data_IF_431593491227
#
_entry.id   IF_431593491227
#
_cell.length_a   1.000
_cell.length_b   1.000
_cell.length_c   1.000
_cell.angle_alpha   90.00
_cell.angle_beta   90.00
_cell.angle_gamma   90.00
#
_symmetry.space_group_name_H-M   'P 1'
#
loop_
_entity.id
_entity.type
_entity.pdbx_description
1 polymer ?
#
# COMPACT_ATOMS: atom_id res chain seq x y z
N UNK A 1 -6.88 -19.40 -45.70
CA UNK A 1 -5.29 -19.15 -44.68
C UNK A 1 -5.77 -18.41 -43.50
N UNK A 2 -6.15 -19.40 -43.03
CA UNK A 2 -6.07 -19.32 -41.31
C UNK A 2 -5.07 -18.71 -40.37
N UNK A 3 -4.89 -17.32 -40.21
CA UNK A 3 -3.76 -17.47 -39.47
C UNK A 3 -4.25 -17.44 -37.60
N UNK A 4 -3.78 -18.82 -37.48
CA UNK A 4 -3.22 -18.86 -36.15
C UNK A 4 -2.91 -18.17 -34.90
N UNK A 5 -3.29 -17.42 -34.56
CA UNK A 5 -2.93 -16.41 -33.38
C UNK A 5 -2.48 -16.98 -32.53
N UNK A 6 -0.77 -17.58 -32.48
CA UNK A 6 -0.87 -18.45 -31.52
C UNK A 6 -0.61 -17.53 -30.33
N UNK A 7 -1.88 -17.40 -29.43
CA UNK A 7 -1.64 -17.13 -28.43
C UNK A 7 -0.29 -17.28 -27.11
N UNK A 8 0.54 -16.17 -27.58
CA UNK A 8 1.55 -16.26 -26.12
C UNK A 8 1.25 -16.72 -25.16
N UNK A 9 1.77 -17.89 -24.59
CA UNK A 9 1.28 -18.41 -23.32
C UNK A 9 2.08 -17.65 -22.50
N UNK A 10 1.48 -16.87 -21.49
CA UNK A 10 1.56 -16.30 -20.69
C UNK A 10 1.98 -16.87 -19.69
N UNK A 11 3.13 -15.81 -18.95
CA UNK A 11 4.01 -16.19 -17.70
C UNK A 11 2.70 -16.99 -17.02
N UNK A 12 2.97 -17.93 -16.06
CA UNK A 12 2.39 -18.42 -14.36
C UNK A 12 3.36 -18.22 -12.82
N UNK A 13 2.78 -17.62 -12.05
CA UNK A 13 3.53 -17.87 -11.33
C UNK A 13 2.73 -18.56 -9.92
N UNK A 14 3.41 -19.25 -9.66
CA UNK A 14 2.47 -20.25 -8.42
C UNK A 14 3.79 -20.53 -7.60
N UNK A 15 2.87 -20.96 -6.19
CA UNK A 15 3.31 -21.39 -4.80
C UNK A 15 3.14 -22.64 -4.98
N UNK A 16 4.48 -23.25 -4.63
CA UNK A 16 4.92 -24.82 -4.17
C UNK A 16 5.41 -24.82 -2.92
N UNK A 17 4.56 -25.66 -1.70
CA UNK A 17 5.24 -25.03 -0.51
C UNK A 17 5.68 -23.68 -0.28
N UNK A 18 6.58 -23.06 0.48
CA UNK A 18 7.45 -21.91 0.47
C UNK A 18 7.84 -21.29 -0.77
N UNK A 19 7.78 -21.95 -1.98
CA UNK A 19 8.50 -21.33 -2.86
C UNK A 19 7.71 -21.12 -3.78
N UNK A 20 7.93 -19.69 -4.54
CA UNK A 20 7.51 -19.07 -5.74
C UNK A 20 7.84 -19.40 -7.04
N UNK A 21 7.12 -20.42 -7.45
CA UNK A 21 7.96 -20.60 -9.06
C UNK A 21 7.49 -19.80 -10.17
N UNK A 22 7.80 -19.12 -11.66
CA UNK A 22 7.70 -18.57 -12.39
C UNK A 22 7.87 -19.21 -14.06
N UNK A 23 6.91 -19.92 -13.83
CA UNK A 23 6.67 -20.85 -15.77
C UNK A 23 6.50 -20.00 -16.36
N UNK A 24 6.66 -20.99 -18.10
CA UNK A 24 6.39 -19.86 -19.16
C UNK A 24 7.47 -19.80 -20.27
N UNK A 25 7.35 -18.98 -21.22
CA UNK A 25 8.67 -18.98 -22.05
C UNK A 25 10.21 -18.16 -21.39
N UNK A 26 10.86 -18.64 -21.80
CA UNK A 26 12.30 -18.69 -21.53
C UNK A 26 12.65 -17.17 -20.86
N UNK A 27 12.63 -16.90 -22.58
CA UNK A 27 13.25 -15.24 -23.14
C UNK A 27 11.94 -14.13 -22.26
N UNK A 28 10.64 -14.50 -22.13
CA UNK A 28 9.60 -13.91 -21.03
C UNK A 28 10.23 -13.90 -19.72
N UNK A 29 10.49 -15.03 -19.06
CA UNK A 29 10.93 -15.27 -17.79
C UNK A 29 12.21 -14.77 -17.20
N UNK A 30 13.39 -14.73 -17.89
CA UNK A 30 14.65 -14.26 -17.94
C UNK A 30 14.11 -13.04 -17.65
N UNK A 31 13.36 -12.21 -18.50
CA UNK A 31 13.21 -10.24 -18.61
C UNK A 31 12.08 -10.17 -16.82
N UNK A 32 11.51 -10.71 -16.74
CA UNK A 32 10.19 -10.83 -15.42
C UNK A 32 11.34 -10.96 -14.14
N UNK A 33 11.91 -12.19 -14.42
CA UNK A 33 12.79 -12.76 -13.54
C UNK A 33 13.75 -11.33 -12.95
N UNK A 34 14.52 -10.88 -13.71
CA UNK A 34 15.35 -9.86 -13.60
C UNK A 34 14.97 -8.50 -13.60
N UNK A 35 13.36 -8.02 -13.53
CA UNK A 35 12.61 -7.21 -13.28
C UNK A 35 12.44 -7.29 -11.96
N UNK A 36 12.16 -8.21 -11.26
CA UNK A 36 11.91 -9.42 -9.82
C UNK A 36 12.84 -9.15 -8.89
N UNK A 37 14.35 -9.21 -9.44
CA UNK A 37 15.61 -9.14 -8.66
C UNK A 37 15.74 -7.39 -8.56
N UNK A 38 15.58 -6.79 -9.73
CA UNK A 38 15.98 -5.15 -9.32
C UNK A 38 14.50 -4.49 -8.25
N UNK A 39 13.21 -5.41 -8.28
CA UNK A 39 12.66 -5.12 -7.38
C UNK A 39 12.76 -5.19 -5.73
N UNK A 40 13.64 -6.66 -5.71
CA UNK A 40 14.13 -6.73 -4.09
C UNK A 40 15.22 -6.05 -3.56
N UNK A 41 16.15 -5.40 -4.72
CA UNK A 41 17.27 -4.66 -4.19
C UNK A 41 16.58 -3.09 -3.76
N UNK A 42 15.47 -3.24 -4.77
CA UNK A 42 14.79 -1.46 -4.63
C UNK A 42 14.40 -1.27 -3.15
N UNK A 43 13.65 -2.54 -3.24
CA UNK A 43 12.86 -2.71 -1.71
C UNK A 43 13.71 -3.23 -0.59
N UNK A 44 14.88 -2.82 -0.49
CA UNK A 44 15.86 -2.99 0.60
C UNK A 44 15.66 -4.67 1.75
N UNK A 45 15.28 -5.34 1.19
CA UNK A 45 14.55 -6.60 1.52
C UNK A 45 15.62 -7.84 2.22
N UNK A 46 17.06 -6.92 2.35
CA UNK A 46 18.49 -7.90 2.60
C UNK A 46 18.61 -9.26 1.79
N UNK A 47 17.60 -9.60 1.04
CA UNK A 47 17.13 -10.88 -0.34
C UNK A 47 17.77 -10.36 -1.64
N UNK A 48 18.47 -10.91 -2.15
CA UNK A 48 19.33 -10.82 -3.95
C UNK A 48 19.31 -12.07 -4.31
N UNK A 49 18.74 -12.22 -5.31
CA UNK A 49 18.85 -12.97 -6.48
C UNK A 49 19.56 -12.47 -7.94
N UNK A 50 20.44 -13.10 -8.26
CA UNK A 50 21.35 -13.02 -9.37
C UNK A 50 20.56 -13.41 -10.83
N UNK A 51 20.91 -12.32 -11.37
CA UNK A 51 19.50 -12.13 -12.68
C UNK A 51 21.31 -13.34 -13.89
N UNK A 52 22.19 -13.18 -13.73
CA UNK A 52 23.01 -14.17 -14.52
C UNK A 52 22.66 -15.27 -14.33
N UNK A 53 21.95 -15.66 -12.94
CA UNK A 53 21.88 -17.42 -12.81
C UNK A 53 20.89 -18.07 -14.21
N UNK A 54 20.20 -17.48 -14.65
CA UNK A 54 19.10 -17.73 -15.63
C UNK A 54 19.17 -17.43 -16.66
N UNK A 55 20.29 -16.76 -17.31
CA UNK A 55 20.49 -15.99 -18.71
C UNK A 55 20.78 -17.40 -19.20
N UNK A 56 21.83 -18.70 -19.43
CA UNK A 56 22.12 -19.43 -20.00
C UNK A 56 21.09 -20.73 -19.85
N UNK A 57 20.24 -20.73 -19.23
CA UNK A 57 19.36 -21.42 -19.87
C UNK A 57 18.12 -21.88 -21.01
N UNK A 58 18.64 -22.70 -21.50
CA UNK A 58 18.20 -22.96 -23.17
C UNK A 58 16.67 -23.38 -22.59
N UNK A 59 15.87 -23.82 -24.04
CA UNK A 59 14.39 -24.15 -24.05
C UNK A 59 13.19 -22.73 -24.51
N UNK A 60 12.34 -23.43 -24.62
CA UNK A 60 11.27 -22.68 -25.36
C UNK A 60 10.13 -22.49 -24.00
N UNK A 61 10.22 -23.41 -22.68
CA UNK A 61 9.97 -23.41 -21.74
C UNK A 61 10.74 -23.23 -20.28
N UNK A 62 10.86 -22.18 -19.01
CA UNK A 62 11.48 -22.23 -18.21
C UNK A 62 10.61 -22.39 -16.90
N UNK A 63 11.41 -22.78 -16.10
CA UNK A 63 10.70 -22.99 -14.48
C UNK A 63 12.45 -22.24 -13.26
N UNK A 64 11.63 -21.10 -13.50
CA UNK A 64 12.90 -19.95 -12.29
C UNK A 64 11.77 -20.06 -10.87
N UNK A 65 12.99 -20.38 -10.16
CA UNK A 65 12.54 -19.70 -8.55
C UNK A 65 13.06 -18.62 -8.15
N UNK A 66 11.55 -17.80 -8.40
CA UNK A 66 11.74 -16.36 -7.62
C UNK A 66 11.37 -15.96 -6.44
N UNK A 67 11.45 -17.12 -5.60
CA UNK A 67 11.32 -16.77 -4.04
C UNK A 67 12.22 -15.43 -3.41
N UNK A 68 13.82 -15.55 -3.50
CA UNK A 68 14.68 -14.64 -3.48
C UNK A 68 15.08 -13.61 -4.24
N UNK A 69 13.94 -13.33 -5.35
CA UNK A 69 13.14 -12.15 -6.10
C UNK A 69 13.05 -11.45 -5.66
N UNK A 70 11.73 -11.17 -4.71
CA UNK A 70 10.55 -10.76 -4.40
C UNK A 70 10.46 -10.53 -2.79
N UNK A 71 10.27 -9.40 -2.28
CA UNK A 71 10.10 -9.46 -0.87
C UNK A 71 9.28 -10.29 0.05
N UNK A 72 9.87 -10.29 1.23
CA UNK A 72 8.72 -11.30 2.05
C UNK A 72 7.95 -11.50 2.23
N UNK A 73 6.90 -10.34 2.13
CA UNK A 73 5.94 -10.09 1.73
C UNK A 73 5.08 -10.63 0.86
N UNK A 74 5.46 -11.13 -0.33
CA UNK A 74 5.24 -11.53 -1.47
C UNK A 74 5.38 -12.93 -1.16
N UNK A 75 6.20 -13.54 -0.74
CA UNK A 75 6.59 -14.96 -1.11
C UNK A 75 5.37 -15.23 0.27
N UNK A 76 5.30 -14.62 1.19
CA UNK A 76 4.14 -14.86 2.55
C UNK A 76 2.75 -14.92 1.56
N UNK A 77 2.44 -13.80 1.18
CA UNK A 77 1.22 -13.17 0.61
C UNK A 77 0.30 -14.02 -1.05
N UNK A 78 1.43 -13.87 -1.42
CA UNK A 78 0.89 -14.54 -2.75
C UNK A 78 -0.18 -16.05 -2.47
N UNK A 79 -1.18 -16.21 -3.41
CA UNK A 79 -2.19 -16.76 -3.20
C UNK A 79 -3.01 -17.03 -2.19
N UNK A 80 -2.03 -15.94 -1.02
CA UNK A 80 -3.11 -15.86 -0.09
C UNK A 80 -4.56 -15.36 0.57
N UNK A 81 -5.36 -15.91 1.04
CA UNK A 81 -6.40 -14.69 1.38
C UNK A 81 -6.62 -14.57 2.72
N UNK A 82 -6.63 -12.88 3.39
CA UNK A 82 -7.02 -12.93 4.62
C UNK A 82 -8.49 -13.29 4.94
N UNK A 83 -8.36 -14.39 6.14
CA UNK A 83 -9.49 -14.63 6.65
C UNK A 83 -11.13 -13.80 6.91
N UNK A 84 -10.25 -12.34 6.87
CA UNK A 84 -11.61 -11.54 6.76
C UNK A 84 -11.35 -10.43 6.42
N UNK A 85 -12.28 -9.52 5.48
CA UNK A 85 -12.31 -8.80 5.18
C UNK A 85 -11.43 -7.48 6.01
N UNK A 86 -10.70 -6.83 4.97
CA UNK A 86 -10.13 -5.64 5.57
C UNK A 86 -8.79 -5.31 4.45
N UNK A 87 -7.90 -5.73 4.62
CA UNK A 87 -6.57 -5.59 4.31
C UNK A 87 -6.94 -5.69 2.44
N UNK A 88 -6.86 -4.06 1.84
CA UNK A 88 -6.78 -3.99 0.42
C UNK A 88 -6.06 -3.53 -0.49
N UNK A 89 -6.29 -3.36 -1.66
CA UNK A 89 -5.45 -2.62 -2.72
C UNK A 89 -4.45 -1.79 -2.46
N UNK A 90 -5.53 -0.69 -1.79
CA UNK A 90 -4.63 0.40 -1.32
C UNK A 90 -3.44 0.31 -0.24
N UNK A 91 -3.85 -0.15 0.60
CA UNK A 91 -3.01 -0.62 1.78
C UNK A 91 -1.77 -1.83 1.16
N UNK A 92 -2.28 -2.59 0.86
CA UNK A 92 -1.28 -3.23 -0.28
C UNK A 92 -0.24 -2.38 -0.97
N UNK A 93 -0.39 -1.30 -1.60
CA UNK A 93 0.85 -0.16 -2.30
C UNK A 93 1.67 0.38 -0.99
N UNK A 94 0.66 0.93 -0.01
CA UNK A 94 1.54 1.71 0.83
C UNK A 94 2.21 0.54 2.03
N UNK A 95 2.20 -0.40 2.48
CA UNK A 95 3.00 -1.29 3.06
C UNK A 95 3.69 -1.41 1.91
N UNK A 96 3.52 -2.24 0.34
CA UNK A 96 4.66 -2.72 0.22
C UNK A 96 6.01 -1.31 -0.39
N UNK A 97 5.73 -0.05 -0.14
CA UNK A 97 6.18 1.40 -0.33
C UNK A 97 6.94 1.15 1.18
N UNK A 98 6.67 0.44 2.33
CA UNK A 98 7.48 1.21 3.23
C UNK A 98 6.76 2.16 4.03
N UNK A 99 5.51 2.17 3.37
CA UNK A 99 4.95 3.73 4.46
C UNK A 99 3.82 3.05 5.32
N UNK A 100 3.39 1.87 5.45
CA UNK A 100 2.83 1.46 6.34
C UNK A 100 3.34 -0.17 6.94
N UNK A 101 3.42 0.09 7.96
CA UNK A 101 4.18 -1.21 8.31
C UNK A 101 3.77 -2.10 8.67
N UNK A 102 2.37 -2.81 8.20
CA UNK A 102 1.53 -3.84 8.42
C UNK A 102 0.31 -4.15 7.81
N UNK A 103 -0.23 -5.18 7.15
CA UNK A 103 -1.34 -5.12 6.42
C UNK A 103 -2.48 -4.82 7.27
N UNK A 104 -3.27 -3.67 6.78
CA UNK A 104 -4.94 -3.87 7.38
C UNK A 104 -5.68 -2.93 6.26
N UNK A 105 -7.35 -2.73 6.75
CA UNK A 105 -8.09 -2.06 5.91
C UNK A 105 -7.56 -0.16 5.46
N UNK A 106 -7.33 0.07 4.66
CA UNK A 106 -6.81 1.49 4.13
C UNK A 106 -8.11 2.09 3.47
N UNK A 107 -8.44 2.97 3.58
CA UNK A 107 -9.45 4.15 2.79
C UNK A 107 -8.51 4.64 1.91
N UNK A 108 -9.52 4.94 0.37
CA UNK A 108 -8.95 5.76 -0.47
C UNK A 108 -8.62 7.29 -0.30
N UNK A 109 -8.76 7.46 0.62
CA UNK A 109 -8.57 9.41 1.24
C UNK A 109 -6.82 9.15 2.04
N UNK A 110 -6.37 7.57 2.92
CA UNK A 110 -5.33 7.38 3.26
C UNK A 110 -4.30 7.10 2.22
N UNK A 111 -5.02 6.49 1.23
CA UNK A 111 -4.15 6.20 -0.31
C UNK A 111 -3.94 7.50 -0.94
N UNK A 112 -4.99 8.68 -1.20
CA UNK A 112 -5.12 9.17 -1.38
C UNK A 112 -3.72 10.79 -0.80
N UNK A 113 -3.95 11.01 0.39
CA UNK A 113 -3.51 11.78 1.54
C UNK A 113 -1.36 11.25 1.44
N UNK A 114 -0.89 9.74 0.98
CA UNK A 114 0.07 9.44 0.73
C UNK A 114 0.77 9.55 -0.38
N UNK A 115 -0.04 9.37 -1.81
CA UNK A 115 0.37 9.95 -2.91
C UNK A 115 0.73 11.11 -3.49
N UNK A 116 1.07 12.09 -2.21
CA UNK A 116 1.89 13.60 -2.50
C UNK A 116 2.73 13.71 -1.59
N UNK A 117 3.57 14.81 -1.37
CA UNK A 117 4.87 14.76 -1.10
C UNK A 117 4.39 15.36 0.47
N UNK A 118 5.12 14.88 1.60
CA UNK A 118 6.55 14.34 1.40
C UNK A 118 7.21 13.16 1.00
N UNK A 119 5.94 12.05 1.04
CA UNK A 119 6.48 10.67 1.07
C UNK A 119 6.15 10.04 -0.74
N UNK A 120 5.89 10.40 -1.22
CA UNK A 120 5.77 10.35 -2.50
C UNK A 120 5.51 11.56 -3.37
N UNK A 121 5.98 11.11 -4.88
CA UNK A 121 5.54 11.91 -5.68
C UNK A 121 5.25 11.38 -7.15
N UNK A 122 4.50 12.05 -7.82
CA UNK A 122 3.84 11.82 -8.95
C UNK A 122 4.97 11.69 -9.75
N UNK A 123 5.33 10.77 -10.90
CA UNK A 123 6.48 10.53 -12.34
C UNK A 123 6.23 11.77 -12.94
N UNK A 124 7.16 12.07 -13.38
CA UNK A 124 7.11 13.29 -14.09
C UNK A 124 6.27 12.10 -16.09
N UNK A 125 5.95 12.97 -16.65
CA UNK A 125 5.79 12.45 -18.10
C UNK A 125 7.13 12.37 -18.61
N UNK A 126 7.17 10.58 -19.59
CA UNK A 126 8.63 10.27 -19.68
C UNK A 126 9.31 10.06 -18.85
N UNK A 127 9.18 9.79 -17.64
CA UNK A 127 10.17 9.24 -16.69
C UNK A 127 10.24 7.46 -16.43
N UNK A 128 11.14 7.44 -16.38
CA UNK A 128 11.03 5.58 -16.76
C UNK A 128 10.85 5.24 -15.15
N UNK A 129 9.74 4.37 -14.98
CA UNK A 129 9.24 3.68 -14.50
C UNK A 129 10.19 2.34 -13.86
N UNK A 130 10.03 2.31 -12.57
CA UNK A 130 11.04 1.25 -11.76
C UNK A 130 9.89 0.37 -11.26
N UNK A 131 10.41 -1.41 -11.12
CA UNK A 131 10.02 -1.92 -10.02
C UNK A 131 10.04 -1.82 -8.85
N UNK A 132 9.08 -1.36 -8.21
CA UNK A 132 8.67 -0.80 -6.40
C UNK A 132 7.60 0.19 -7.11
N UNK A 133 7.97 0.79 -7.76
CA UNK A 133 6.58 2.40 -7.77
C UNK A 133 5.26 1.86 -8.03
N UNK A 134 4.26 3.03 -7.27
CA UNK A 134 3.14 2.61 -6.75
C UNK A 134 1.98 2.75 -8.17
N UNK A 135 1.29 2.03 -8.47
CA UNK A 135 0.51 2.04 -9.41
C UNK A 135 -1.00 2.68 -8.64
N UNK A 136 -1.40 3.49 -9.50
CA UNK A 136 -2.87 4.63 -8.98
C UNK A 136 -3.61 3.97 -9.83
N UNK A 137 -4.87 3.61 -9.54
CA UNK A 137 -5.83 3.59 -10.95
C UNK A 137 -6.90 4.48 -10.08
N UNK A 138 -7.78 5.40 -10.69
CA UNK A 138 -7.86 6.57 -10.79
C UNK A 138 -9.49 6.07 -11.71
N UNK A 139 -10.42 6.57 -11.29
CA UNK A 139 -12.09 6.97 -11.60
C UNK A 139 -11.91 8.55 -12.22
N UNK A 140 -11.79 8.78 -13.28
CA UNK A 140 -12.39 10.25 -13.82
C UNK A 140 -13.94 10.52 -13.37
N UNK A 141 -14.45 11.73 -11.98
CA UNK A 141 -15.53 11.98 -11.70
C UNK A 141 -15.89 13.34 -12.62
N UNK A 142 -14.87 13.55 -13.50
CA UNK A 142 -15.43 15.11 -13.87
C UNK A 142 -14.14 15.68 -13.86
N UNK A 143 -13.65 17.13 -14.28
CA UNK A 143 -12.95 18.21 -14.74
C UNK A 143 -12.62 18.07 -13.49
N UNK A 144 -10.65 17.74 -13.58
CA UNK A 144 -10.15 18.06 -12.25
C UNK A 144 -10.05 17.20 -11.30
N UNK A 145 -11.31 16.39 -11.47
CA UNK A 145 -11.82 15.43 -10.63
C UNK A 145 -11.59 13.56 -10.87
N UNK A 146 -10.46 13.14 -9.35
CA UNK A 146 -10.49 11.91 -9.23
C UNK A 146 -10.98 10.92 -8.16
N UNK A 147 -11.32 9.78 -8.22
CA UNK A 147 -11.31 9.03 -7.03
C UNK A 147 -10.48 7.81 -6.93
N UNK A 148 -9.44 7.48 -6.15
CA UNK A 148 -8.76 6.68 -5.73
C UNK A 148 -10.04 5.12 -6.44
N UNK A 149 -9.25 4.33 -6.83
CA UNK A 149 -10.27 3.18 -7.30
C UNK A 149 -9.47 1.69 -6.87
N UNK A 150 -7.95 1.85 -7.47
CA UNK A 150 -7.23 0.66 -7.21
C UNK A 150 -5.58 1.27 -7.17
N UNK A 151 -5.30 0.19 -6.01
CA UNK A 151 -3.37 0.32 -5.41
C UNK A 151 -2.65 -0.48 -6.32
N UNK A 152 -1.31 -0.77 -6.80
CA UNK A 152 -0.69 -1.73 -7.34
C UNK A 152 0.50 -1.45 -7.09
N UNK A 153 1.54 -2.60 -6.86
CA UNK A 153 2.88 -2.49 -7.10
C UNK A 153 3.18 -2.69 -8.73
N UNK A 154 4.01 -1.96 -9.55
CA UNK A 154 4.73 -2.00 -10.70
C UNK A 154 5.30 -2.40 -10.44
N UNK A 155 6.00 -3.60 -11.31
CA UNK A 155 7.32 -4.52 -11.45
C UNK A 155 7.36 -4.09 -12.53
N UNK A 156 7.38 -4.64 -13.68
CA UNK A 156 7.38 -3.95 -15.19
C UNK A 156 6.33 -3.95 -16.26
N UNK A 157 6.35 -3.72 -17.48
CA UNK A 157 5.44 -3.82 -18.41
C UNK A 157 4.78 -5.06 -18.70
N UNK A 158 4.74 -5.89 -18.24
CA UNK A 158 4.10 -7.31 -18.04
C UNK A 158 3.62 -7.65 -16.48
N UNK A 159 4.17 -7.32 -15.52
CA UNK A 159 3.65 -7.86 -14.32
C UNK A 159 3.92 -6.68 -13.61
N UNK A 160 2.73 -6.87 -12.32
CA UNK A 160 2.74 -6.19 -11.54
C UNK A 160 1.74 -7.14 -10.23
N UNK A 161 2.22 -6.40 -8.92
CA UNK A 161 1.46 -7.19 -7.44
C UNK A 161 0.72 -6.24 -7.15
N UNK A 162 -0.40 -7.06 -6.80
CA UNK A 162 -1.96 -6.57 -6.82
C UNK A 162 -2.58 -7.56 -5.87
N UNK A 163 -3.63 -6.98 -5.45
CA UNK A 163 -4.80 -7.37 -4.92
C UNK A 163 -5.80 -7.15 -5.49
N UNK A 164 -6.72 -8.26 -5.88
CA UNK A 164 -7.94 -7.18 -6.90
C UNK A 164 -8.96 -7.49 -5.99
N UNK A 165 -9.31 -5.93 -5.32
CA UNK A 165 -10.51 -5.58 -4.40
C UNK A 165 -10.30 -6.08 -2.81
N UNK A 166 -11.57 -6.01 -1.56
CA UNK A 166 -11.50 -5.51 -0.54
C UNK A 166 -11.39 -6.75 -0.24
N UNK A 167 -12.40 -8.34 -0.75
CA UNK A 167 -12.77 -8.89 0.11
C UNK A 167 -11.53 -10.01 -0.04
N UNK A 168 -11.96 -10.86 1.39
CA UNK A 168 -11.16 -12.00 2.05
C UNK A 168 -10.74 -12.90 0.70
N UNK A 169 -11.83 -13.13 -0.08
CA UNK A 169 -11.91 -13.92 -1.59
C UNK A 169 -10.55 -13.90 -2.30
N UNK A 170 -10.23 -12.38 -2.49
CA UNK A 170 -9.51 -11.71 -3.74
C UNK A 170 -8.17 -12.21 -2.83
N UNK A 171 -7.29 -12.89 -3.40
CA UNK A 171 -5.60 -12.95 -3.21
C UNK A 171 -4.95 -12.01 -3.57
N UNK A 172 -3.70 -11.85 -2.84
CA UNK A 172 -2.48 -11.38 -3.51
C UNK A 172 -2.08 -12.29 -4.50
N UNK A 173 -1.32 -11.35 -5.76
CA UNK A 173 -1.06 -12.18 -6.64
C UNK A 173 -0.35 -11.35 -7.53
N UNK A 174 1.17 -11.29 -7.76
CA UNK A 174 2.02 -11.36 -8.72
C UNK A 174 1.20 -12.41 -10.21
N UNK A 175 0.88 -11.38 -11.33
CA UNK A 175 -0.09 -11.21 -12.21
C UNK A 175 0.34 -10.12 -13.10
N UNK A 176 -0.31 -10.36 -14.42
CA UNK A 176 0.05 -9.60 -15.88
C UNK A 176 -0.23 -8.39 -15.08
N UNK A 177 0.02 -7.05 -16.05
CA UNK A 177 -0.15 -5.87 -15.36
C UNK A 177 -0.94 -5.68 -16.42
N UNK A 178 -1.17 -6.29 -17.43
CA UNK A 178 -2.65 -6.17 -18.59
C UNK A 178 -3.73 -6.75 -17.95
N UNK A 179 -3.74 -8.09 -16.80
CA UNK A 179 -4.85 -8.14 -15.80
C UNK A 179 -5.46 -7.71 -15.28
N UNK A 180 -4.58 -6.87 -14.42
CA UNK A 180 -4.39 -5.45 -13.71
C UNK A 180 -5.81 -5.04 -13.98
N UNK A 181 -5.22 -4.26 -15.63
CA UNK A 181 -5.77 -2.80 -16.32
C UNK A 181 -7.08 -3.39 -16.25
N UNK A 182 -7.50 -4.88 -17.26
CA UNK A 182 -8.56 -5.56 -16.77
C UNK A 182 -9.81 -5.40 -16.36
N UNK A 183 -9.29 -5.86 -15.34
CA UNK A 183 -10.03 -5.98 -14.45
C UNK A 183 -10.44 -4.85 -13.11
N UNK A 184 -10.07 -3.79 -13.46
CA UNK A 184 -10.47 -2.33 -13.62
C UNK A 184 -10.81 -1.79 -14.56
N UNK A 185 -10.68 -2.10 -15.87
CA UNK A 185 -11.48 -1.28 -16.79
C UNK A 185 -10.82 -0.56 -17.47
N UNK A 186 -9.52 -0.14 -16.89
CA UNK A 186 -8.44 0.56 -17.61
C UNK A 186 -7.95 1.00 -18.57
N UNK A 187 -8.49 1.27 -19.88
CA UNK A 187 -8.46 1.30 -21.50
C UNK A 187 -7.92 1.13 -22.37
N UNK A 188 -7.10 0.89 -23.13
CA UNK A 188 -5.62 -0.01 -23.95
C UNK A 188 -5.67 1.24 -24.42
N UNK A 189 -5.39 2.42 -24.44
CA UNK A 189 -5.42 3.56 -24.72
C UNK A 189 -3.80 4.10 -24.51
N UNK A 190 -2.92 4.91 -24.90
CA UNK A 190 -1.66 5.73 -24.55
C UNK A 190 -2.04 6.69 -23.03
N UNK A 191 -2.77 7.51 -23.69
CA UNK A 191 -3.36 8.37 -22.48
C UNK A 191 -4.40 7.39 -21.12
N UNK A 192 -4.40 6.66 -21.23
CA UNK A 192 -5.16 6.38 -20.03
C UNK A 192 -3.89 5.47 -18.99
N UNK A 193 -2.93 5.30 -19.52
CA UNK A 193 -2.00 4.88 -18.93
C UNK A 193 -0.18 5.30 -18.68
N UNK A 194 -0.52 6.53 -18.39
CA UNK A 194 0.79 7.19 -18.28
C UNK A 194 1.03 7.69 -16.97
N UNK A 195 2.13 8.42 -16.59
CA UNK A 195 2.70 8.41 -15.26
C UNK A 195 1.59 9.64 -14.38
N UNK A 196 0.84 10.55 -15.41
CA UNK A 196 0.25 11.63 -14.58
C UNK A 196 -1.15 11.43 -15.68
N UNK A 197 -2.17 11.57 -14.57
CA UNK A 197 -3.79 11.60 -15.26
C UNK A 197 -3.89 12.79 -15.79
N UNK A 198 -3.88 12.77 -16.92
CA UNK A 198 -5.02 14.12 -17.51
C UNK A 198 -6.13 14.18 -17.42
N UNK A 199 -6.47 14.55 -16.28
CA UNK A 199 -7.97 14.75 -15.63
C UNK A 199 -8.90 15.37 -16.76
N UNK A 200 -8.31 16.52 -17.53
CA UNK A 200 -8.88 17.40 -18.64
C UNK A 200 -9.36 16.36 -19.78
N UNK A 201 -8.85 15.31 -20.08
CA UNK A 201 -9.05 14.00 -21.12
C UNK A 201 -10.32 13.25 -20.21
N UNK A 202 -11.73 13.11 -20.12
CA UNK A 202 -13.16 12.78 -19.59
C UNK A 202 -13.07 11.32 -20.35
N UNK A 203 -12.28 11.24 -21.49
CA UNK A 203 -12.47 10.08 -22.47
C UNK A 203 -12.06 8.41 -21.90
N UNK A 204 -11.05 8.42 -20.60
CA UNK A 204 -10.78 7.51 -20.08
C UNK A 204 -11.83 6.73 -18.90
N UNK A 205 -12.53 7.22 -18.57
CA UNK A 205 -13.33 6.58 -17.22
C UNK A 205 -12.62 6.31 -15.69
N UNK A 206 -11.48 5.27 -16.44
CA UNK A 206 -10.12 5.00 -15.40
C UNK A 206 -9.16 5.12 -15.64
N UNK A 207 -7.76 5.70 -15.56
CA UNK A 207 -6.54 6.04 -15.84
C UNK A 207 -5.55 5.49 -14.57
N UNK A 208 -4.95 5.42 -14.69
CA UNK A 208 -3.58 4.90 -14.07
C UNK A 208 -2.58 6.25 -14.45
N UNK A 209 -1.69 6.66 -12.79
CA UNK A 209 -0.64 7.29 -12.86
C UNK A 209 0.33 6.83 -11.63
N UNK A 210 1.67 6.94 -11.59
CA UNK A 210 2.63 6.29 -11.10
C UNK A 210 3.12 6.88 -10.30
N UNK A 211 3.46 6.67 -9.10
CA UNK A 211 4.25 7.52 -7.88
C UNK A 211 5.57 6.76 -7.50
N UNK A 212 6.42 7.67 -7.34
CA UNK A 212 7.94 6.81 -6.47
C UNK A 212 7.62 7.55 -5.10
N UNK A 213 7.48 6.48 -3.96
CA UNK A 213 7.49 7.03 -2.63
C UNK A 213 8.65 6.68 -1.97
N UNK A 214 9.10 7.21 -0.96
CA UNK A 214 9.80 7.03 -0.22
C UNK A 214 9.12 6.31 1.39
N UNK A 215 9.86 5.75 2.15
CA UNK A 215 9.73 4.77 3.19
C UNK A 215 9.30 6.16 4.59
N UNK A 216 8.08 5.21 5.43
CA UNK A 216 8.13 6.49 5.93
C UNK A 216 9.30 6.46 7.46
N UNK A 217 10.32 5.00 7.73
CA UNK A 217 11.09 5.34 7.99
C UNK A 217 12.21 6.49 7.33
N UNK A 218 12.40 6.13 6.52
CA UNK A 218 13.14 7.34 5.78
C UNK A 218 13.26 8.53 6.21
N UNK A 219 11.77 9.42 6.03
CA UNK A 219 11.47 10.67 6.14
C UNK A 219 11.47 10.14 7.73
N UNK A 220 11.00 9.86 8.24
CA UNK A 220 11.24 10.13 10.12
C UNK A 220 12.75 10.74 9.99
N UNK A 221 13.64 9.80 9.40
CA UNK A 221 15.30 9.81 9.94
C UNK A 221 15.94 11.26 9.43
N UNK A 222 15.34 11.72 8.58
CA UNK A 222 15.89 12.98 7.19
C UNK A 222 15.09 13.92 8.01
N UNK A 223 13.95 13.72 8.67
CA UNK A 223 13.35 15.11 9.24
C UNK A 223 14.05 15.66 11.07
N UNK A 224 14.98 15.62 10.86
CA UNK A 224 15.59 16.17 12.35
C UNK A 224 14.77 17.14 13.37
N UNK A 225 13.58 17.62 12.59
CA UNK A 225 12.92 18.57 13.44
C UNK A 225 11.51 17.73 13.62
N UNK A 226 11.55 16.77 13.57
CA UNK A 226 10.34 16.20 14.15
C UNK A 226 10.53 15.51 15.38
N UNK A 227 10.00 15.92 16.22
CA UNK A 227 9.81 15.77 18.08
C UNK A 227 9.72 14.51 18.05
N UNK A 228 10.65 13.87 19.43
CA UNK A 228 10.92 12.23 19.45
C UNK A 228 9.68 11.93 20.12
N UNK A 229 9.15 12.96 21.08
CA UNK A 229 7.50 12.39 21.05
C UNK A 229 6.61 11.73 20.24
N UNK A 230 6.82 12.60 18.78
CA UNK A 230 6.13 12.15 17.43
C UNK A 230 6.21 10.93 16.94
N UNK A 231 7.68 10.73 16.82
CA UNK A 231 8.30 9.26 16.46
C UNK A 231 7.74 8.10 17.27
N UNK A 232 8.39 8.03 18.96
CA UNK A 232 7.49 7.33 19.62
C UNK A 232 5.56 7.16 19.49
N UNK A 233 5.40 7.98 19.04
CA UNK A 233 3.83 7.62 19.06
C UNK A 233 3.73 6.68 17.42
N UNK A 234 4.60 7.44 16.27
CA UNK A 234 4.60 6.35 14.88
C UNK A 234 4.58 5.08 15.52
N UNK A 235 6.04 4.66 16.50
CA UNK A 235 6.38 3.26 16.69
C UNK A 235 4.87 2.82 17.31
N UNK A 236 4.50 3.37 18.28
CA UNK A 236 3.36 2.57 19.10
C UNK A 236 2.26 2.59 18.44
N UNK A 237 1.96 2.65 16.96
CA UNK A 237 1.06 2.97 16.11
C UNK A 237 1.35 2.21 15.52
N UNK A 238 2.38 1.74 14.96
CA UNK A 238 2.98 0.61 14.20
C UNK A 238 3.20 -0.98 14.62
N UNK A 239 3.32 -0.57 16.22
CA UNK A 239 3.00 -2.18 17.29
C UNK A 239 1.38 -2.33 16.75
N UNK A 240 0.35 -1.13 17.27
CA UNK A 240 -0.89 -1.59 17.17
C UNK A 240 -1.41 -1.78 15.69
N UNK A 241 -0.81 -1.80 14.34
CA UNK A 241 -1.41 -1.99 13.38
C UNK A 241 -0.98 -3.74 12.87
N UNK A 242 1.12 -3.73 13.40
CA UNK A 242 0.96 -5.22 13.71
C UNK A 242 0.44 -6.37 14.80
N UNK A 243 -0.03 -5.90 15.93
CA UNK A 243 -1.10 -6.44 16.49
C UNK A 243 -2.91 -6.80 15.69
N UNK A 244 -2.91 -5.68 15.10
CA UNK A 244 -4.30 -6.00 14.33
C UNK A 244 -3.99 -7.23 12.87
N UNK A 245 -2.66 -6.77 12.34
CA UNK A 245 -2.59 -7.65 11.28
C UNK A 245 -2.22 -9.05 11.45
N UNK A 246 -1.87 -9.37 12.94
CA UNK A 246 -1.58 -10.91 13.17
C UNK A 246 -3.41 -11.22 13.52
N UNK A 247 -4.14 -10.53 14.22
CA UNK A 247 -5.41 -11.00 14.28
C UNK A 247 -6.55 -11.03 12.80
N UNK A 248 -5.98 -10.16 11.94
CA UNK A 248 -7.20 -10.18 10.67
C UNK A 248 -6.43 -11.55 10.16
N UNK A 249 -5.12 -12.24 10.33
CA UNK A 249 -4.64 -13.57 9.46
C UNK A 249 -4.87 -14.91 9.89
N UNK A 250 -4.99 -14.55 11.98
CA UNK A 250 -4.93 -16.07 12.42
C UNK A 250 -6.80 -16.17 12.40
N UNK A 251 -7.74 -14.97 11.83
CA UNK A 251 -9.16 -15.59 12.35
C UNK A 251 -9.42 -14.82 13.66
N UNK A 252 -8.27 -14.38 14.70
CA UNK A 252 -8.81 -14.30 15.91
C UNK A 252 -9.41 -13.37 16.58
N UNK A 253 -10.28 -12.85 17.51
CA UNK A 253 -10.77 -11.70 18.13
C UNK A 253 -9.24 -10.69 18.60
N UNK A 254 -9.49 -9.53 18.23
CA UNK A 254 -8.14 -9.07 18.85
C UNK A 254 -8.44 -9.19 20.19
N UNK A 255 -6.92 -9.36 20.98
CA UNK A 255 -6.82 -9.36 22.13
C UNK A 255 -7.07 -8.28 23.00
N UNK A 256 -7.27 -8.92 24.57
CA UNK A 256 -7.53 -7.47 25.65
C UNK A 256 -6.30 -6.46 25.35
N UNK A 257 -5.40 -7.03 25.31
CA UNK A 257 -4.08 -6.55 25.55
C UNK A 257 -3.64 -5.36 24.22
N UNK A 258 -4.58 -5.91 22.97
CA UNK A 258 -3.86 -5.29 21.48
C UNK A 258 -5.17 -4.16 21.85
N UNK A 259 -6.36 -4.42 22.18
CA UNK A 259 -7.27 -3.56 22.12
C UNK A 259 -6.96 -2.16 22.99
N UNK A 260 -6.59 -2.26 24.26
CA UNK A 260 -6.14 -1.90 25.56
C UNK A 260 -4.88 -0.53 24.56
N UNK A 261 -3.89 -1.48 23.65
CA UNK A 261 -2.71 -0.65 23.74
C UNK A 261 -3.43 0.25 22.14
N UNK A 262 -3.90 0.12 21.57
CA UNK A 262 -4.98 0.55 20.45
C UNK A 262 -5.53 1.93 21.03
N UNK A 263 -6.31 1.72 22.24
CA UNK A 263 -7.15 2.85 23.01
C UNK A 263 -5.93 3.69 23.50
N UNK A 264 -5.09 3.19 24.53
CA UNK A 264 -3.93 4.13 24.41
C UNK A 264 -3.21 4.63 24.12
N UNK A 265 -2.73 3.77 22.82
CA UNK A 265 -2.33 5.18 21.83
C UNK A 265 -2.85 6.08 21.30
N UNK A 266 -4.37 5.77 20.77
CA UNK A 266 -5.24 6.69 20.47
C UNK A 266 -5.31 7.72 21.57
N UNK A 267 -5.66 7.64 22.75
CA UNK A 267 -6.03 8.89 23.43
C UNK A 267 -4.52 9.47 23.66
N UNK A 268 -3.39 8.54 23.87
CA UNK A 268 -1.75 9.83 23.71
C UNK A 268 -1.97 10.54 22.98
N UNK A 269 -2.53 9.89 21.53
CA UNK A 269 -2.12 11.07 20.42
C UNK A 269 -2.93 12.26 20.52
N UNK A 270 -4.54 12.01 21.14
CA UNK A 270 -4.78 13.53 21.18
C UNK A 270 -4.64 13.87 22.52
N UNK A 271 -4.23 13.34 23.63
CA UNK A 271 -3.42 14.42 24.40
C UNK A 271 -2.15 15.26 23.71
N UNK A 272 -2.05 14.45 23.12
CA UNK A 272 -0.41 15.05 22.24
C UNK A 272 -0.93 16.32 21.59
N UNK A 273 -1.88 16.32 20.70
CA UNK A 273 -2.40 17.22 19.82
C UNK A 273 -2.78 18.08 20.65
N UNK A 274 -3.81 17.81 21.85
CA UNK A 274 -4.14 18.72 22.24
C UNK A 274 -3.16 19.89 23.49
N UNK A 275 -1.72 19.29 23.51
CA UNK A 275 -1.24 19.94 24.48
C UNK A 275 0.08 20.55 23.25
N UNK A 276 0.13 20.02 22.07
CA UNK A 276 0.71 19.98 21.10
C UNK A 276 0.81 21.44 20.16
N UNK A 277 -0.22 22.58 20.62
CA UNK A 277 -0.64 23.95 20.71
C UNK A 277 0.58 24.87 21.54
N UNK A 278 1.06 24.18 22.71
CA UNK A 278 1.20 24.52 23.55
C UNK A 278 3.14 24.21 23.37
N UNK A 279 3.33 23.47 23.14
CA UNK A 279 4.48 22.80 23.17
C UNK A 279 5.39 23.52 21.86
N UNK A 280 6.49 24.52 22.56
CA UNK A 280 7.68 24.91 21.25
C UNK A 280 8.04 24.63 20.30
N UNK A 281 8.69 23.16 20.59
CA UNK A 281 8.91 22.71 19.39
C UNK A 281 8.09 21.76 18.25
N UNK A 282 6.57 22.36 18.01
CA UNK A 282 5.41 21.69 17.42
C UNK A 282 5.72 23.36 16.73
N UNK A 283 5.74 24.07 17.39
CA UNK A 283 5.62 25.75 16.61
C UNK A 283 7.04 25.50 15.94
N UNK A 284 7.99 24.87 16.46
CA UNK A 284 8.92 25.69 15.21
C UNK A 284 8.93 24.40 13.68
N UNK A 285 7.98 23.50 13.87
CA UNK A 285 7.62 22.80 12.53
C UNK A 285 7.28 23.43 11.47
N UNK A 286 7.72 23.24 10.59
CA UNK A 286 6.86 23.72 9.06
C UNK A 286 5.65 23.41 9.15
N UNK A 287 4.68 24.11 9.15
CA UNK A 287 3.47 24.13 8.46
C UNK A 287 3.29 22.56 8.30
N UNK A 288 3.72 22.61 6.40
CA UNK A 288 4.10 21.25 5.82
C UNK A 288 4.18 20.05 6.59
N UNK A 289 5.07 20.35 7.18
CA UNK A 289 5.45 19.04 7.70
C UNK A 289 4.74 18.76 8.86
N UNK A 290 4.63 19.66 10.22
CA UNK A 290 2.94 19.51 10.88
C UNK A 290 1.97 18.96 10.35
N UNK A 291 1.37 20.00 9.42
CA UNK A 291 0.40 18.88 8.74
C UNK A 291 0.26 17.20 8.43
N UNK A 292 1.38 16.94 7.91
CA UNK A 292 2.18 15.54 7.49
C UNK A 292 2.03 14.57 8.19
N UNK A 293 2.42 15.29 9.43
CA UNK A 293 2.78 14.52 10.34
C UNK A 293 1.93 14.08 11.02
N UNK A 294 0.36 15.00 11.16
CA UNK A 294 -1.02 15.31 12.21
C UNK A 294 -1.70 14.08 11.06
N UNK A 295 -2.09 14.23 9.58
CA UNK A 295 -2.73 13.97 8.57
C UNK A 295 -2.59 12.42 8.75
N UNK A 296 -1.44 11.83 9.09
CA UNK A 296 -0.68 10.66 9.01
C UNK A 296 -1.39 10.18 9.57
N UNK A 297 -1.19 10.22 11.10
CA UNK A 297 -1.70 9.65 12.37
C UNK A 297 -3.34 9.73 12.16
N UNK A 298 -3.95 10.62 12.25
CA UNK A 298 -5.35 11.27 12.12
C UNK A 298 -5.77 9.77 11.21
N UNK A 299 -5.40 9.75 9.59
CA UNK A 299 -6.07 8.80 8.91
C UNK A 299 -5.93 7.39 9.50
N UNK A 300 -4.29 7.15 9.91
CA UNK A 300 -3.77 5.50 10.23
C UNK A 300 -5.33 4.85 11.52
N UNK A 301 -5.38 5.86 12.63
CA UNK A 301 -6.07 5.86 13.59
C UNK A 301 -7.77 5.65 12.72
N UNK A 302 -8.19 6.22 11.73
CA UNK A 302 -9.60 6.37 11.33
C UNK A 302 -9.85 4.99 11.07
N UNK A 303 -8.67 4.30 9.50
CA UNK A 303 -8.57 3.32 8.91
C UNK A 303 -8.21 2.12 10.23
N UNK A 304 -7.73 2.26 11.38
CA UNK A 304 -7.79 1.03 12.31
C UNK A 304 -8.86 1.24 12.60
N UNK A 305 -10.00 2.27 12.81
CA UNK A 305 -11.31 2.25 13.77
C UNK A 305 -12.23 1.42 12.67
N UNK A 306 -12.35 2.03 11.28
CA UNK A 306 -12.94 1.04 10.35
C UNK A 306 -12.78 -0.94 10.11
N UNK A 307 -11.54 -0.74 10.24
CA UNK A 307 -11.36 -2.24 10.36
C UNK A 307 -11.45 -3.05 11.54
N UNK A 308 -11.78 -2.62 12.90
CA UNK A 308 -12.19 -2.93 13.75
C UNK A 308 -13.65 -3.10 13.72
N UNK A 309 -14.33 -2.33 13.22
CA UNK A 309 -15.60 -2.24 12.88
C UNK A 309 -15.88 -3.35 12.02
N UNK A 310 -15.42 -3.86 10.99
CA UNK A 310 -15.98 -4.73 9.80
C UNK A 310 -15.01 -6.26 10.94
N UNK A 311 -14.56 -5.87 11.61
CA UNK A 311 -14.16 -7.37 12.18
C UNK A 311 -15.10 -7.96 13.54
N UNK A 312 -15.34 -6.86 13.93
CA UNK A 312 -16.33 -6.88 15.43
C UNK A 312 -17.71 -7.32 14.27
N UNK A 313 -18.75 -6.58 13.07
CA UNK A 313 -19.40 -7.14 12.62
C UNK A 313 -19.36 -8.57 12.14
N UNK A 314 -18.33 -8.83 11.42
CA UNK A 314 -18.07 -10.25 10.62
C UNK A 314 -18.27 -11.36 12.20
N UNK A 315 -17.45 -11.12 13.21
CA UNK A 315 -17.53 -12.25 14.18
C UNK A 315 -18.94 -11.92 15.43
N UNK A 316 -19.58 -10.70 15.07
CA UNK A 316 -20.93 -10.64 16.00
C UNK A 316 -19.74 -10.47 17.91
N UNK A 317 -18.88 -9.89 17.38
CA UNK A 317 -18.06 -8.92 18.52
C UNK A 317 -18.44 -7.95 19.29
N UNK A 318 -18.52 -8.18 20.50
CA UNK A 318 -19.61 -6.33 21.28
C UNK A 318 -18.35 -5.93 21.79
N UNK A 319 -17.09 -6.49 22.33
CA UNK A 319 -16.41 -5.60 22.75
C UNK A 319 -15.32 -5.30 21.75
N UNK A 320 -14.89 -6.00 20.22
CA UNK A 320 -14.53 -5.28 19.10
C UNK A 320 -15.23 -4.16 18.84
N UNK A 321 -16.49 -4.67 18.85
CA UNK A 321 -17.34 -3.41 18.18
C UNK A 321 -17.47 -1.92 18.82
N UNK A 322 -17.33 -1.44 20.54
CA UNK A 322 -16.59 -0.93 21.51
C UNK A 322 -15.60 -0.25 21.73
N UNK A 323 -14.33 -0.99 20.81
CA UNK A 323 -13.33 -0.98 20.59
C UNK A 323 -13.01 0.10 19.25
N UNK A 324 -14.12 -0.49 18.45
CA UNK A 324 -14.01 0.11 17.09
C UNK A 324 -14.65 1.71 17.13
N UNK A 325 -15.75 1.90 17.83
CA UNK A 325 -16.70 3.15 18.28
C UNK A 325 -15.81 4.23 19.04
N UNK A 326 -14.90 3.68 19.87
CA UNK A 326 -14.06 4.57 20.77
C UNK A 326 -12.89 5.29 20.24
N UNK A 327 -12.07 3.96 18.89
CA UNK A 327 -10.79 4.51 17.98
C UNK A 327 -11.92 5.54 16.96
N UNK A 328 -12.75 5.72 16.47
CA UNK A 328 -13.62 6.85 15.68
C UNK A 328 -14.12 7.96 16.26
N UNK A 329 -14.03 7.70 17.65
CA UNK A 329 -14.24 8.74 18.38
C UNK A 329 -12.89 9.39 18.63
N UNK A 330 -11.82 8.77 19.21
CA UNK A 330 -10.54 9.56 18.91
C UNK A 330 -10.49 9.94 17.77
N UNK A 331 -10.15 9.10 16.97
CA UNK A 331 -10.15 10.32 15.65
C UNK A 331 -11.05 11.30 15.20
N UNK A 332 -11.93 11.52 15.08
CA UNK A 332 -12.57 12.72 15.50
C UNK A 332 -12.20 13.53 16.84
N UNK A 333 -11.71 13.12 17.58
CA UNK A 333 -11.47 14.09 18.77
C UNK A 333 -9.38 14.18 17.87
N UNK A 334 -8.94 13.83 17.22
CA UNK A 334 -7.54 14.08 16.81
C UNK A 334 -8.24 15.17 15.59
N UNK A 335 -8.83 14.54 14.79
CA UNK A 335 -9.13 15.45 13.42
C UNK A 335 -9.47 16.94 14.24
N UNK A 336 -10.40 17.31 15.07
CA UNK A 336 -10.43 18.68 16.11
C UNK A 336 -9.71 18.86 16.33
N UNK A 337 -8.89 18.23 17.03
CA UNK A 337 -7.47 19.00 17.36
C UNK A 337 -6.93 19.49 16.66
N UNK A 338 -7.13 18.85 15.45
CA UNK A 338 -5.55 19.56 14.08
C UNK A 338 -6.39 20.41 13.63
N UNK A 339 -7.35 20.27 13.93
CA UNK A 339 -8.11 21.77 12.73
C UNK A 339 -7.75 23.06 14.08
N UNK A 340 -8.00 22.70 15.31
CA UNK A 340 -7.91 24.10 16.32
C UNK A 340 -6.42 24.63 15.69
N UNK A 341 -5.01 23.43 16.10
CA UNK A 341 -4.39 23.72 15.42
C UNK A 341 -3.63 24.57 14.37
N UNK A 342 -4.32 24.45 13.53
CA UNK A 342 -4.29 25.06 12.08
C UNK A 342 -5.27 26.50 12.11
N UNK A 343 -5.80 26.69 13.09
CA UNK A 343 -6.27 28.00 13.87
C UNK A 343 -5.63 29.04 14.18
N UNK A 344 -5.02 28.37 15.29
CA UNK A 344 -3.94 29.07 16.17
C UNK A 344 -2.44 29.33 15.38
N UNK A 345 -2.72 28.93 14.32
CA UNK A 345 -0.89 29.33 13.58
C UNK A 345 -1.18 30.88 12.61
N UNK A 346 -1.95 31.39 12.71
CA UNK A 346 -2.25 32.62 11.80
C UNK A 346 -2.84 33.53 13.03
#
# INVERSE_FOLDING_TARGET
>A
MFLFLMQAQAFEISKKSDRLVLSGACEEGKSIYSSLAKWSRNAKTGKTCDPGSVMDQPGESCNFDITDCVPEHVVKYHGATPEVDGPNCWNLSLVMSNILPSMRYSTPEEMNFYMRPPLCRALKDGEKKEPGDVGAIRQIAGVGKTNEYHGFIYIDEKIAYSKNGFSSMAPYALQTLDKVYKTYEVPNKQECRQNVINAKSSKCGQAVAFYRCDSMENYLKNNQNVPDQVRETFKGMDAAENCVQEALFKGDALGAEARKNLRETGLALVEYLKDAKNKPEIAKMKPDERDFMLGSLQLRLAALGDQLQVVAMDKQDRETFTAAGELRHISEMVQASAKQLKKGAR
#
